data_IF_780474643475
#
_entry.id   IF_780474643475
#
_cell.length_a   1.000
_cell.length_b   1.000
_cell.length_c   1.000
_cell.angle_alpha   90.00
_cell.angle_beta   90.00
_cell.angle_gamma   90.00
#
_symmetry.space_group_name_H-M   'P 1'
#
loop_
_entity.id
_entity.type
_entity.pdbx_description
1 polymer ?
#
# COMPACT_ATOMS: atom_id res chain seq x y z
N UNK A 1 -10.52 9.78 -37.78
CA UNK A 1 -11.11 9.18 -36.56
C UNK A 1 -9.46 8.86 -35.90
N UNK A 2 -9.39 9.46 -34.61
CA UNK A 2 -8.00 9.72 -33.87
C UNK A 2 -8.16 8.12 -33.19
N UNK A 3 -7.18 7.29 -32.74
CA UNK A 3 -6.75 6.67 -31.87
C UNK A 3 -6.16 7.59 -30.65
N UNK A 4 -6.62 7.46 -29.60
CA UNK A 4 -6.55 8.40 -28.11
C UNK A 4 -5.82 6.84 -27.62
N UNK A 5 -4.28 6.96 -28.42
CA UNK A 5 -3.53 6.31 -26.99
C UNK A 5 -3.42 6.89 -25.42
N UNK A 6 -4.13 6.44 -24.48
CA UNK A 6 -4.17 6.54 -23.54
C UNK A 6 -2.59 6.54 -22.78
N UNK A 7 -1.64 7.59 -23.21
CA UNK A 7 -0.22 7.91 -22.39
C UNK A 7 -0.58 7.35 -21.23
N UNK A 8 0.14 6.17 -20.35
CA UNK A 8 0.17 6.27 -19.05
C UNK A 8 1.11 7.65 -18.52
N UNK A 9 0.37 8.22 -17.74
CA UNK A 9 1.06 9.54 -17.11
C UNK A 9 1.96 9.03 -16.24
N UNK A 10 3.81 8.80 -16.69
CA UNK A 10 5.14 8.58 -16.01
C UNK A 10 4.74 9.41 -14.51
N UNK A 11 5.46 8.82 -13.64
CA UNK A 11 5.34 9.27 -12.18
C UNK A 11 6.52 9.72 -12.30
N UNK A 12 6.70 10.76 -11.55
CA UNK A 12 8.42 11.73 -11.39
C UNK A 12 8.39 11.96 -9.99
N UNK A 13 9.67 10.76 -9.96
CA UNK A 13 9.93 10.72 -8.40
C UNK A 13 10.57 11.75 -7.81
N UNK A 14 9.81 12.44 -7.12
CA UNK A 14 10.21 13.78 -5.64
C UNK A 14 11.10 13.41 -4.76
N UNK A 15 11.88 14.86 -4.08
CA UNK A 15 12.57 14.39 -3.23
C UNK A 15 11.63 13.39 -1.65
N UNK A 16 10.72 14.07 -1.76
CA UNK A 16 9.53 13.48 -0.67
C UNK A 16 9.44 11.80 -1.15
N UNK A 17 9.07 11.80 -2.28
CA UNK A 17 8.47 9.92 -2.83
C UNK A 17 9.83 9.56 -2.49
N UNK A 18 11.19 10.01 -2.65
CA UNK A 18 12.66 9.16 -2.08
C UNK A 18 12.49 8.82 -0.65
N UNK A 19 12.18 9.74 0.16
CA UNK A 19 11.85 9.93 1.74
C UNK A 19 11.42 8.86 1.91
N UNK A 20 9.94 9.06 1.48
CA UNK A 20 8.81 7.98 1.62
C UNK A 20 9.31 6.81 1.54
N UNK A 21 10.17 6.16 0.36
CA UNK A 21 10.39 5.11 -0.19
C UNK A 21 11.37 4.39 1.17
N UNK A 22 12.57 5.54 1.83
CA UNK A 22 13.29 5.28 2.76
C UNK A 22 12.36 4.80 4.18
N UNK A 23 11.06 5.54 4.55
CA UNK A 23 10.96 5.46 5.53
C UNK A 23 9.67 4.06 5.76
N UNK A 24 9.31 3.68 4.67
CA UNK A 24 8.77 2.25 4.14
C UNK A 24 9.57 1.39 4.08
N UNK A 25 11.05 1.21 3.81
CA UNK A 25 11.92 0.33 4.05
C UNK A 25 12.15 0.32 5.33
N UNK A 26 12.46 1.47 6.57
CA UNK A 26 12.66 1.34 7.32
C UNK A 26 11.16 0.81 8.50
N UNK A 27 10.44 0.88 8.36
CA UNK A 27 9.01 0.14 8.93
C UNK A 27 9.06 -1.35 8.89
N UNK A 28 9.44 -1.92 7.58
CA UNK A 28 9.73 -3.11 6.67
C UNK A 28 10.89 -3.98 7.93
N UNK A 29 11.95 -2.88 7.69
CA UNK A 29 13.36 -3.65 8.38
C UNK A 29 13.37 -3.99 9.73
N UNK A 30 12.54 -2.77 10.27
CA UNK A 30 12.41 -3.15 11.97
C UNK A 30 11.07 -3.49 12.34
N UNK A 31 9.72 -4.14 11.48
CA UNK A 31 8.52 -4.29 11.62
C UNK A 31 8.07 -3.45 12.76
N UNK A 32 8.01 -2.35 12.15
CA UNK A 32 7.14 -1.23 13.09
C UNK A 32 6.22 -0.78 12.39
N UNK A 33 5.30 0.09 13.68
CA UNK A 33 3.86 0.89 12.61
C UNK A 33 4.63 2.36 12.39
N UNK A 34 4.78 2.74 11.43
CA UNK A 34 4.74 3.96 10.83
C UNK A 34 3.67 5.05 11.09
N UNK A 35 3.61 6.31 10.82
CA UNK A 35 2.75 7.11 10.47
C UNK A 35 3.09 8.12 9.50
N UNK A 36 2.61 8.23 8.38
CA UNK A 36 2.80 9.13 7.35
C UNK A 36 1.84 9.97 7.34
N UNK A 37 2.25 11.73 7.53
CA UNK A 37 1.37 12.37 7.64
C UNK A 37 1.59 13.78 6.74
N UNK A 38 0.55 14.62 6.46
CA UNK A 38 0.67 15.84 5.33
C UNK A 38 -0.33 16.28 5.05
N UNK A 39 -0.23 17.82 4.75
CA UNK A 39 -1.67 18.08 4.08
C UNK A 39 -2.11 17.70 2.86
N UNK A 40 -3.56 17.98 2.45
CA UNK A 40 -4.17 17.42 1.27
C UNK A 40 -3.88 17.47 0.10
N UNK A 41 -3.26 17.21 -1.02
CA UNK A 41 -2.83 17.17 -1.65
C UNK A 41 -1.57 17.23 -2.19
N UNK A 42 -0.38 16.81 -1.40
CA UNK A 42 1.16 16.53 -1.21
C UNK A 42 1.40 15.96 -1.78
N UNK A 43 0.71 14.40 -2.29
CA UNK A 43 1.04 13.25 -2.73
C UNK A 43 1.13 12.18 -1.99
N UNK A 44 0.62 11.83 -0.97
CA UNK A 44 0.82 10.59 0.25
C UNK A 44 0.55 9.43 -0.61
N UNK A 45 -1.02 9.69 -0.88
CA UNK A 45 -1.71 8.24 -1.56
C UNK A 45 -0.64 8.19 -2.89
N UNK A 46 -0.69 9.05 -3.90
CA UNK A 46 -0.18 8.61 -4.95
C UNK A 46 1.24 8.20 -5.26
N UNK A 47 2.29 8.61 -3.97
CA UNK A 47 3.43 7.95 -3.30
C UNK A 47 3.29 6.70 -2.94
N UNK A 48 2.41 6.28 -1.63
CA UNK A 48 1.88 5.24 -1.35
C UNK A 48 1.44 4.12 -2.16
N UNK A 49 0.39 4.30 -3.75
CA UNK A 49 0.26 3.57 -4.56
C UNK A 49 1.48 3.26 -5.62
N UNK A 50 2.19 4.22 -5.57
CA UNK A 50 3.49 4.10 -6.75
C UNK A 50 4.75 3.05 -5.96
N UNK A 51 4.61 3.36 -4.38
CA UNK A 51 5.88 2.28 -4.18
C UNK A 51 5.28 0.93 -3.89
N UNK A 52 4.36 1.02 -3.63
CA UNK A 52 3.49 -0.57 -3.53
C UNK A 52 3.09 -1.09 -5.42
N UNK A 53 3.18 -0.17 -6.24
CA UNK A 53 2.70 -0.68 -7.74
C UNK A 53 1.04 -1.09 -7.76
N UNK A 54 0.74 -0.38 -6.71
CA UNK A 54 -0.44 -1.19 -6.53
C UNK A 54 -2.00 -0.96 -7.94
N UNK A 55 -1.57 0.36 -8.76
CA UNK A 55 -2.81 0.44 -9.85
C UNK A 55 -2.42 -0.52 -10.21
N UNK A 56 -1.13 -1.67 -11.08
CA UNK A 56 -0.85 -2.68 -11.53
C UNK A 56 -1.32 -3.86 -10.48
N UNK A 57 -0.86 -4.33 -9.36
CA UNK A 57 -1.56 -5.42 -8.26
C UNK A 57 -2.83 -5.53 -8.62
N UNK A 58 -3.80 -4.42 -8.25
CA UNK A 58 -5.19 -4.52 -8.34
C UNK A 58 -5.88 -4.95 -9.33
N UNK A 59 -5.45 -4.76 -10.62
CA UNK A 59 -5.41 -5.26 -11.89
C UNK A 59 -5.12 -7.13 -11.96
N UNK A 60 -4.33 -7.21 -11.12
CA UNK A 60 -3.60 -8.54 -11.23
C UNK A 60 -4.54 -9.51 -10.21
N UNK A 61 -5.03 -8.86 -9.44
CA UNK A 61 -5.67 -9.76 -8.29
C UNK A 61 -7.49 -9.44 -8.07
N UNK A 62 -7.63 -8.51 -9.38
CA UNK A 62 -9.34 -8.16 -9.63
C UNK A 62 -9.69 -9.14 -11.18
N UNK A 63 -9.64 -10.38 -10.30
CA UNK A 63 -10.09 -11.41 -11.30
C UNK A 63 -11.85 -12.02 -11.30
N UNK A 64 -12.37 -11.87 -12.25
CA UNK A 64 -13.93 -12.25 -11.74
C UNK A 64 -14.25 -14.31 -11.99
N UNK A 65 -13.31 -14.91 -13.05
CA UNK A 65 -13.36 -16.16 -12.76
C UNK A 65 -12.04 -16.96 -12.25
N UNK A 66 -12.48 -17.97 -11.74
CA UNK A 66 -11.12 -18.75 -11.23
C UNK A 66 -9.91 -19.14 -11.90
N UNK A 67 -10.82 -19.64 -13.10
CA UNK A 67 -10.44 -20.30 -14.29
C UNK A 67 -9.06 -19.27 -14.95
N UNK A 68 -9.38 -18.34 -14.62
CA UNK A 68 -8.53 -16.94 -15.67
C UNK A 68 -7.31 -16.89 -14.67
N UNK A 69 -7.23 -17.38 -12.94
CA UNK A 69 -6.46 -17.13 -12.49
C UNK A 69 -4.80 -16.96 -12.78
N UNK A 70 -4.14 -16.54 -12.94
CA UNK A 70 -2.28 -17.03 -12.98
C UNK A 70 -2.46 -17.09 -14.32
N UNK A 71 -2.85 -17.28 -15.34
CA UNK A 71 -2.53 -17.84 -16.74
C UNK A 71 -2.04 -16.55 -17.40
N UNK A 72 -2.57 -15.20 -17.26
CA UNK A 72 -1.84 -13.68 -17.42
C UNK A 72 -1.52 -12.95 -16.31
N UNK A 73 -0.79 -13.75 -15.60
CA UNK A 73 -0.01 -12.98 -14.49
C UNK A 73 1.30 -12.79 -14.98
N UNK A 74 1.62 -11.53 -14.81
CA UNK A 74 3.13 -11.17 -15.24
C UNK A 74 4.33 -11.73 -13.87
N UNK A 75 5.32 -12.32 -14.38
CA UNK A 75 6.50 -12.60 -13.38
C UNK A 75 6.23 -11.46 -12.35
N UNK A 76 6.23 -9.97 -12.43
CA UNK A 76 6.50 -9.11 -11.22
C UNK A 76 5.49 -9.12 -10.26
N UNK A 77 4.29 -10.20 -10.36
CA UNK A 77 3.89 -10.27 -9.41
C UNK A 77 4.47 -11.09 -7.71
N UNK A 78 5.70 -11.89 -8.29
CA UNK A 78 5.98 -12.78 -7.18
C UNK A 78 6.55 -11.52 -6.50
N UNK A 79 6.99 -10.28 -7.05
CA UNK A 79 7.74 -9.11 -6.13
C UNK A 79 6.73 -8.43 -5.43
N UNK A 80 5.50 -8.30 -5.34
CA UNK A 80 4.74 -7.72 -4.93
C UNK A 80 4.18 -8.21 -3.45
N UNK A 81 5.38 -7.50 -2.71
CA UNK A 81 4.86 -7.68 -1.04
C UNK A 81 4.30 -6.64 -0.20
N UNK A 82 3.17 -5.67 -0.77
CA UNK A 82 2.63 -4.59 -0.27
C UNK A 82 1.13 -4.55 -0.63
N UNK A 83 -0.20 -4.65 0.45
CA UNK A 83 -0.81 -4.35 0.65
C UNK A 83 -1.06 -2.89 0.48
N UNK A 84 -1.76 -2.35 -0.33
CA UNK A 84 -2.18 -0.62 -0.15
C UNK A 84 -3.90 -0.81 0.02
N UNK A 85 -4.13 -0.22 1.18
CA UNK A 85 -5.70 -0.22 1.30
C UNK A 85 -6.37 1.34 1.82
N UNK A 86 -7.62 1.98 1.15
CA UNK A 86 -8.11 2.87 1.91
C UNK A 86 -9.14 2.71 2.31
N UNK A 87 -8.65 3.65 3.91
CA UNK A 87 -9.86 2.99 5.22
C UNK A 87 -11.03 3.89 4.84
N UNK A 88 -12.63 3.14 4.48
CA UNK A 88 -13.64 3.35 4.24
C UNK A 88 -14.29 4.41 4.82
N UNK A 89 -15.13 5.21 4.40
CA UNK A 89 -15.84 6.43 5.32
C UNK A 89 -16.81 5.41 5.90
N UNK A 90 -17.42 4.87 5.52
CA UNK A 90 -18.80 4.22 6.33
C UNK A 90 -18.19 2.64 6.28
N UNK A 91 -18.77 1.84 6.71
CA UNK A 91 -18.83 0.62 7.29
C UNK A 91 -17.62 -0.14 6.99
N UNK A 92 -16.39 0.45 7.87
CA UNK A 92 -14.88 -0.01 8.50
C UNK A 92 -15.57 -1.45 9.53
N UNK A 93 -16.43 -1.61 9.34
CA UNK A 93 -16.41 -3.04 10.09
C UNK A 93 -15.71 -4.54 9.56
N UNK A 94 -15.86 -4.44 8.28
CA UNK A 94 -15.71 -5.48 7.50
C UNK A 94 -13.74 -4.90 6.79
N UNK A 95 -13.32 -3.98 7.27
CA UNK A 95 -11.80 -4.19 7.36
C UNK A 95 -10.82 -4.87 6.91
N UNK A 96 -10.84 -5.12 7.54
CA UNK A 96 -10.25 -6.88 8.29
C UNK A 96 -10.11 -7.88 7.04
N UNK A 97 -11.52 -8.57 7.16
CA UNK A 97 -11.73 -9.22 6.35
C UNK A 97 -11.49 -8.77 4.73
N UNK A 98 -11.18 -7.31 4.14
CA UNK A 98 -10.93 -6.83 3.14
C UNK A 98 -9.63 -6.67 3.19
N UNK A 99 -8.89 -6.60 4.01
CA UNK A 99 -7.70 -6.83 3.56
C UNK A 99 -6.83 -8.47 3.61
N UNK A 100 -7.77 -9.00 4.61
CA UNK A 100 -7.53 -10.44 4.41
C UNK A 100 -7.82 -11.11 3.13
N UNK A 101 -8.76 -10.61 2.56
CA UNK A 101 -9.03 -11.34 0.80
C UNK A 101 -7.63 -10.34 0.08
N UNK A 102 -7.40 -9.18 0.24
CA UNK A 102 -6.61 -8.83 -0.35
C UNK A 102 -5.31 -9.73 -0.15
N UNK A 103 -4.98 -9.65 0.84
CA UNK A 103 -3.59 -10.85 1.01
C UNK A 103 -4.12 -11.78 0.44
N UNK A 104 -4.78 -12.77 0.43
CA UNK A 104 -5.50 -14.56 -0.30
C UNK A 104 -5.30 -14.36 -1.70
N UNK A 105 -5.75 -12.93 -2.10
CA UNK A 105 -5.55 -12.88 -3.12
C UNK A 105 -4.55 -12.95 -3.83
N UNK A 106 -3.43 -11.94 -3.44
CA UNK A 106 -2.14 -11.58 -4.12
C UNK A 106 -1.35 -13.34 -3.50
N UNK A 107 -1.74 -13.79 -2.74
CA UNK A 107 -1.30 -15.16 -2.75
C UNK A 107 -1.40 -16.42 -3.69
N UNK A 108 -2.80 -16.35 -3.12
CA UNK A 108 -3.45 -17.23 -5.11
C UNK A 108 -2.40 -16.75 -6.18
N UNK A 109 -2.79 -15.46 -6.67
CA UNK A 109 -1.88 -15.13 -8.09
C UNK A 109 -0.94 -15.72 -8.22
N UNK A 110 0.03 -15.31 -7.15
CA UNK A 110 1.61 -15.57 -7.55
C UNK A 110 1.96 -17.67 -7.46
N UNK A 111 1.04 -17.93 -6.35
CA UNK A 111 0.94 -19.61 -6.18
C UNK A 111 -0.04 -20.03 -7.55
N UNK A 112 -0.53 -19.57 -8.08
CA UNK A 112 -0.62 -20.15 -9.75
C UNK A 112 0.05 -19.87 -10.54
N UNK A 113 0.63 -18.75 -10.48
CA UNK A 113 2.14 -18.28 -11.54
C UNK A 113 2.91 -19.48 -11.61
N UNK A 114 3.46 -19.51 -9.76
CA UNK A 114 4.71 -20.71 -9.69
C UNK A 114 4.56 -21.62 -10.25
N UNK A 115 2.68 -22.87 -10.58
CA UNK A 115 2.41 -23.63 -10.66
C UNK A 115 2.38 -23.70 -12.33
N UNK A 116 1.96 -22.94 -13.15
CA UNK A 116 1.67 -22.83 -14.11
C UNK A 116 2.54 -22.17 -14.70
N UNK A 117 3.73 -21.29 -14.23
CA UNK A 117 4.18 -20.65 -15.30
C UNK A 117 5.98 -21.26 -15.18
N UNK A 118 5.97 -21.71 -13.87
CA UNK A 118 7.85 -22.12 -13.11
C UNK A 118 7.49 -23.86 -13.37
N UNK A 119 6.44 -24.72 -13.03
CA UNK A 119 6.14 -25.87 -13.54
C UNK A 119 6.36 -26.81 -11.71
N UNK A 120 5.83 -24.99 -10.66
CA UNK A 120 6.09 -25.45 -9.04
C UNK A 120 5.13 -26.47 -8.61
N UNK A 121 5.34 -28.01 -7.99
CA UNK A 121 4.77 -28.09 -6.61
C UNK A 121 4.10 -28.03 -5.65
N UNK A 122 3.53 -26.69 -5.81
CA UNK A 122 2.93 -25.97 -4.44
C UNK A 122 1.89 -26.39 -4.10
N UNK A 123 2.15 -25.80 -2.46
CA UNK A 123 1.02 -25.94 -1.82
C UNK A 123 0.21 -24.71 -1.30
N UNK A 124 -0.80 -24.83 -1.98
CA UNK A 124 -1.49 -23.44 -1.38
C UNK A 124 -1.21 -22.89 0.23
N UNK A 125 -0.53 -22.18 0.48
CA UNK A 125 -0.04 -21.60 2.02
C UNK A 125 -1.53 -20.94 2.70
N UNK A 126 -1.83 -21.44 3.79
CA UNK A 126 -3.11 -21.18 4.28
C UNK A 126 -2.76 -19.34 5.09
N UNK A 127 -1.50 -18.96 5.14
CA UNK A 127 -0.97 -17.79 5.81
C UNK A 127 -0.68 -16.88 4.55
N UNK A 128 -2.57 -15.80 4.70
CA UNK A 128 -2.33 -15.03 3.83
C UNK A 128 -1.71 -13.56 3.83
N UNK A 129 -0.31 -13.91 4.88
CA UNK A 129 0.16 -13.08 4.83
C UNK A 129 1.78 -13.12 4.81
N UNK A 130 1.62 -14.58 4.52
CA UNK A 130 3.12 -14.80 4.56
C UNK A 130 4.19 -14.68 3.13
N UNK A 131 3.64 -13.90 2.13
CA UNK A 131 4.53 -12.88 1.55
C UNK A 131 4.03 -11.52 1.44
N UNK A 132 3.52 -11.02 2.50
CA UNK A 132 3.66 -9.43 2.47
C UNK A 132 4.26 -9.20 3.75
N UNK A 133 5.03 -8.41 3.24
CA UNK A 133 5.93 -7.16 3.93
C UNK A 133 5.53 -6.00 4.76
N UNK A 134 4.78 -5.38 3.80
CA UNK A 134 3.91 -4.10 4.42
C UNK A 134 2.21 -4.36 4.03
N UNK A 135 1.67 -3.42 5.15
CA UNK A 135 -0.06 -2.77 4.65
C UNK A 135 0.53 -1.61 4.87
N UNK A 136 -0.44 -0.78 3.94
CA UNK A 136 -0.01 0.71 3.71
C UNK A 136 -1.73 1.08 3.72
N UNK A 137 -2.08 1.81 5.17
CA UNK A 137 -3.86 1.95 5.55
C UNK A 137 -3.54 3.85 5.35
N UNK A 138 -4.38 4.11 3.77
CA UNK A 138 -4.29 5.23 3.48
C UNK A 138 -6.05 6.07 4.04
N UNK A 139 -6.20 7.47 4.79
CA UNK A 139 -6.86 7.87 5.42
C UNK A 139 -7.46 7.18 6.69
N UNK A 140 -6.42 6.84 7.37
CA UNK A 140 -6.93 6.57 8.50
C UNK A 140 -7.46 7.66 9.69
N UNK A 141 -8.04 8.52 9.36
CA UNK A 141 -8.58 9.52 9.96
C UNK A 141 -9.83 9.17 10.07
N UNK A 142 -10.35 8.64 9.23
CA UNK A 142 -11.94 8.19 9.07
C UNK A 142 -12.42 6.66 10.14
N UNK A 143 -10.82 6.35 10.41
CA UNK A 143 -11.16 5.33 11.44
C UNK A 143 -11.63 5.53 12.72
N UNK A 144 -12.65 4.99 13.36
CA UNK A 144 -12.67 5.03 14.60
C UNK A 144 -11.61 3.94 15.59
N UNK A 145 -11.57 4.33 16.87
CA UNK A 145 -10.89 3.25 17.84
C UNK A 145 -10.87 2.23 18.11
N UNK A 146 -11.91 1.23 17.98
CA UNK A 146 -12.12 0.15 17.54
C UNK A 146 -11.78 -0.95 16.21
N UNK A 147 -11.70 -0.04 15.22
CA UNK A 147 -10.79 -0.41 13.99
C UNK A 147 -9.52 0.01 14.26
N UNK A 148 -8.65 0.55 14.62
CA UNK A 148 -7.54 0.60 15.37
C UNK A 148 -6.99 -0.40 16.19
N UNK A 149 -8.12 -0.80 16.92
CA UNK A 149 -7.32 -2.01 17.71
C UNK A 149 -7.44 -3.41 16.54
N UNK A 150 -8.51 -3.46 15.34
CA UNK A 150 -8.33 -4.14 14.88
C UNK A 150 -7.10 -4.35 14.05
N UNK A 151 -6.48 -3.28 13.73
CA UNK A 151 -4.92 -3.38 12.94
C UNK A 151 -4.02 -3.79 13.85
N UNK A 152 -4.10 -3.12 14.78
CA UNK A 152 -3.29 -3.36 16.26
C UNK A 152 -3.26 -4.92 16.21
N UNK A 153 -4.51 -5.85 15.96
CA UNK A 153 -4.41 -6.83 16.13
C UNK A 153 -3.96 -7.54 15.27
N UNK A 154 -4.26 -7.46 13.93
CA UNK A 154 -3.62 -7.75 13.02
C UNK A 154 -1.59 -7.56 12.43
N UNK A 155 -1.51 -6.33 12.87
CA UNK A 155 -0.11 -6.05 13.74
C UNK A 155 0.33 -7.26 14.70
N UNK A 156 -0.23 -7.54 15.79
CA UNK A 156 0.40 -8.13 16.92
C UNK A 156 0.43 -9.79 16.84
N UNK A 157 -0.47 -10.33 15.13
CA UNK A 157 -0.61 -11.62 15.09
C UNK A 157 0.26 -12.00 14.05
N UNK A 158 1.00 -10.83 13.01
CA UNK A 158 1.30 -11.29 11.78
C UNK A 158 2.74 -10.44 12.05
N UNK A 159 3.89 -11.19 11.07
CA UNK A 159 4.64 -10.71 10.73
C UNK A 159 5.29 -9.61 9.80
N UNK A 160 3.94 -8.27 9.92
CA UNK A 160 4.02 -7.44 8.71
C UNK A 160 4.55 -6.00 9.41
N UNK A 161 4.89 -5.08 9.15
CA UNK A 161 4.84 -3.93 8.68
C UNK A 161 3.72 -3.16 8.56
N UNK A 162 3.29 -1.90 9.53
CA UNK A 162 2.35 -1.21 8.84
C UNK A 162 2.57 0.28 8.82
N UNK A 163 1.81 0.90 7.61
CA UNK A 163 2.25 2.58 7.35
C UNK A 163 0.55 2.85 7.57
N UNK A 164 0.82 3.81 8.24
CA UNK A 164 -0.65 5.20 8.91
C UNK A 164 -0.66 5.88 7.99
N UNK A 165 -1.36 6.21 7.19
CA UNK A 165 -1.18 7.52 5.96
C UNK A 165 -2.39 8.39 6.40
N UNK A 166 -2.50 9.51 7.15
CA UNK A 166 -3.49 10.19 7.15
C UNK A 166 -3.64 12.16 7.56
N UNK A 167 -3.92 12.97 8.25
CA UNK A 167 -3.61 14.47 7.79
C UNK A 167 -2.59 14.79 9.64
N UNK A 168 -2.41 15.94 9.07
CA UNK A 168 -1.78 16.79 10.37
C UNK A 168 -2.41 16.62 11.42
N UNK A 169 -1.99 15.98 12.70
CA UNK A 169 -2.39 15.99 13.64
C UNK A 169 -3.10 14.26 14.23
N UNK A 170 -3.13 13.45 13.11
CA UNK A 170 -3.15 12.12 13.67
C UNK A 170 -2.29 11.73 14.50
N UNK A 171 -0.99 11.96 14.33
CA UNK A 171 -0.21 11.65 15.53
C UNK A 171 -0.41 12.32 16.64
N UNK A 172 -0.92 13.12 17.35
CA UNK A 172 -1.62 13.42 18.13
C UNK A 172 -2.81 12.78 18.57
N UNK A 173 -3.64 12.22 17.44
CA UNK A 173 -4.63 11.61 18.01
C UNK A 173 -4.39 9.91 18.31
N UNK A 174 -3.39 9.43 17.60
CA UNK A 174 -2.94 8.20 17.49
C UNK A 174 -2.11 7.88 19.31
N UNK A 175 -1.37 8.86 19.82
CA UNK A 175 -1.00 9.27 21.25
C UNK A 175 -2.10 9.02 22.30
N UNK A 176 -3.20 8.88 21.81
CA UNK A 176 -4.33 9.09 22.68
C UNK A 176 -4.68 7.40 23.06
N UNK A 177 -3.98 6.15 22.47
CA UNK A 177 -4.07 4.76 22.56
C UNK A 177 -2.88 4.30 22.95
N UNK A 178 -2.81 3.96 23.91
CA UNK A 178 -1.24 3.84 24.31
C UNK A 178 -0.70 2.53 23.58
N UNK A 179 -1.68 1.48 23.87
CA UNK A 179 -1.24 0.12 23.27
C UNK A 179 -1.21 0.44 21.98
N UNK A 180 -1.27 1.18 20.95
CA UNK A 180 -1.20 0.97 18.97
C UNK A 180 0.13 1.79 19.31
N UNK A 181 0.27 3.03 20.13
CA UNK A 181 1.18 4.37 20.41
C UNK A 181 2.71 3.22 20.38
N UNK A 182 2.82 2.28 21.12
CA UNK A 182 4.11 1.55 21.74
C UNK A 182 4.59 1.24 20.36
N UNK A 183 3.76 0.41 19.82
CA UNK A 183 4.12 -0.12 18.28
C UNK A 183 4.70 0.84 17.04
N UNK A 184 4.71 2.27 17.23
CA UNK A 184 4.93 3.57 16.82
C UNK A 184 5.99 3.60 16.73
N UNK A 185 6.81 3.32 15.24
CA UNK A 185 8.25 3.17 15.57
C UNK A 185 8.79 4.76 14.68
N UNK A 186 8.19 4.97 13.93
CA UNK A 186 8.19 6.17 12.41
C UNK A 186 7.42 7.14 12.45
N UNK A 187 7.65 8.13 12.35
CA UNK A 187 7.05 9.15 11.94
C UNK A 187 7.77 9.71 10.72
N UNK A 188 6.79 10.14 9.53
CA UNK A 188 7.17 10.53 8.80
C UNK A 188 6.10 11.86 8.12
N UNK A 189 6.41 13.28 7.61
CA UNK A 189 5.56 14.33 7.68
C UNK A 189 5.99 14.21 6.33
N UNK A 190 4.87 14.25 5.49
CA UNK A 190 5.01 14.76 3.89
C UNK A 190 4.97 15.76 3.67
N UNK A 191 5.91 16.35 3.31
CA UNK A 191 5.96 18.23 2.98
C UNK A 191 5.54 18.74 1.41
N UNK A 192 5.42 19.58 1.00
CA UNK A 192 5.02 20.28 0.01
C UNK A 192 5.89 20.15 -1.05
N UNK A 193 5.43 20.45 -2.23
CA UNK A 193 7.08 20.26 -3.07
C UNK A 193 7.37 21.65 -3.14
N UNK A 194 8.83 21.88 -3.35
CA UNK A 194 9.49 22.86 -3.35
C UNK A 194 8.88 23.60 -4.83
N UNK A 195 9.54 25.00 -5.09
CA UNK A 195 9.23 25.69 -6.20
C UNK A 195 9.94 25.22 -7.41
N UNK A 196 11.17 24.74 -7.29
CA UNK A 196 12.23 24.23 -8.14
C UNK A 196 11.24 22.37 -8.72
N UNK A 197 11.10 21.78 -7.73
CA UNK A 197 10.12 20.42 -8.23
C UNK A 197 9.26 21.11 -8.73
N UNK A 198 7.99 21.89 -8.39
CA UNK A 198 6.90 22.20 -9.19
C UNK A 198 7.36 22.72 -10.78
N UNK A 199 8.42 22.89 -10.67
CA UNK A 199 8.41 24.14 -12.22
C UNK A 199 8.77 22.98 -13.11
N UNK A 200 9.96 22.38 -12.71
CA UNK A 200 10.48 20.71 -12.86
C UNK A 200 9.35 19.95 -13.27
N UNK A 201 8.23 19.75 -12.81
CA UNK A 201 6.97 18.44 -13.11
C UNK A 201 6.40 19.45 -13.92
N UNK A 202 6.49 21.03 -14.14
CA UNK A 202 5.35 21.49 -14.85
C UNK A 202 5.81 21.30 -16.55
N UNK A 203 7.31 21.80 -16.97
CA UNK A 203 8.41 21.41 -17.79
C UNK A 203 8.18 20.32 -18.20
N UNK A 204 8.47 19.38 -17.60
CA UNK A 204 8.59 17.47 -18.04
C UNK A 204 7.20 17.55 -18.42
N UNK A 205 6.14 17.78 -18.24
CA UNK A 205 4.66 17.68 -18.47
C UNK A 205 4.40 18.43 -19.98
N UNK A 206 5.23 19.74 -19.86
CA UNK A 206 4.69 20.40 -20.74
C UNK A 206 5.32 19.90 -22.35
N UNK A 207 6.56 19.06 -22.16
CA UNK A 207 6.88 18.84 -23.30
C UNK A 207 6.28 17.58 -24.23
N UNK A 208 5.63 16.81 -23.17
CA UNK A 208 4.49 15.79 -23.47
C UNK A 208 3.46 16.10 -24.20
#
# INVERSE_FOLDING_TARGET
RGISMNKSKKFIETKEYKRFVEFCQACIKYKYIGICYGLPGVGKTLSAKQYSNWNWVEKQIDYKKSEEIGMNADEKILEAKTIFYTAPAIRATKMTNEIDMIGGKMGMVKSMYRVLQLGAEEKYSTNVYEEIDLIIIDEIDRLKVQHLEQLRDIYDQKDVAMIFIGMPGIEKRLARYPQLYSRIGFAHEFDRLSKDEIHHILEYKWEE
#
